data_IF_266165496883
#
_entry.id   IF_266165496883
#
_cell.length_a   1.000
_cell.length_b   1.000
_cell.length_c   1.000
_cell.angle_alpha   90.00
_cell.angle_beta   90.00
_cell.angle_gamma   90.00
#
_symmetry.space_group_name_H-M   'P 1'
#
loop_
_entity.id
_entity.type
_entity.pdbx_description
1 polymer ?
#
# COMPACT_ATOMS: atom_id res chain seq x y z
N UNK A 1 -6.09 -5.18 -1.52
CA UNK A 1 -5.19 -4.88 -2.62
C UNK A 1 -5.90 -4.69 -3.52
N UNK A 2 -6.05 -3.72 -4.10
CA UNK A 2 -6.49 -3.05 -5.27
C UNK A 2 -6.38 -3.68 -6.85
N UNK A 3 -4.80 -3.37 -7.04
CA UNK A 3 -4.29 -3.79 -8.34
C UNK A 3 -2.98 -4.01 -8.27
N UNK A 4 -2.14 -5.03 -8.51
CA UNK A 4 -0.53 -5.00 -8.79
C UNK A 4 -0.27 -4.46 -10.06
N UNK A 5 0.41 -3.34 -9.66
CA UNK A 5 1.00 -2.38 -11.58
C UNK A 5 1.95 -3.04 -11.90
N UNK A 6 3.18 -3.60 -10.84
CA UNK A 6 4.72 -3.91 -11.46
C UNK A 6 4.86 -5.05 -10.40
N UNK A 7 5.70 -5.93 -11.02
CA UNK A 7 6.77 -6.75 -10.40
C UNK A 7 7.82 -6.11 -10.43
N UNK A 8 8.87 -5.81 -9.36
CA UNK A 8 10.17 -5.56 -9.52
C UNK A 8 11.12 -6.64 -8.67
N UNK A 9 12.31 -6.59 -9.46
CA UNK A 9 13.74 -7.41 -8.39
C UNK A 9 14.11 -6.39 -7.63
N UNK A 10 13.56 -7.62 -6.32
CA UNK A 10 14.02 -6.23 -4.95
C UNK A 10 15.36 -6.15 -4.60
N UNK A 11 16.73 -6.78 -5.44
CA UNK A 11 17.49 -6.00 -5.24
C UNK A 11 18.12 -4.95 -6.10
N UNK A 12 17.65 -4.88 -7.60
CA UNK A 12 18.45 -4.01 -8.51
C UNK A 12 17.15 -2.93 -8.74
N UNK A 13 15.95 -3.03 -8.57
CA UNK A 13 14.67 -2.63 -8.44
C UNK A 13 14.08 -2.32 -10.11
N UNK A 14 14.42 -3.10 -10.89
CA UNK A 14 14.09 -2.91 -12.09
C UNK A 14 12.79 -3.52 -12.73
N UNK A 15 11.99 -3.17 -12.96
CA UNK A 15 10.78 -3.93 -13.27
C UNK A 15 11.20 -5.21 -14.17
N UNK A 16 10.60 -6.39 -13.39
CA UNK A 16 10.37 -7.99 -14.11
C UNK A 16 9.52 -8.01 -15.24
N UNK A 17 7.80 -7.65 -14.37
CA UNK A 17 7.21 -7.52 -15.37
C UNK A 17 5.85 -7.01 -15.26
N UNK A 18 4.92 -6.24 -16.04
CA UNK A 18 3.93 -5.29 -15.80
C UNK A 18 2.51 -6.25 -15.55
N UNK A 19 1.82 -5.89 -14.71
CA UNK A 19 0.71 -6.25 -14.47
C UNK A 19 0.47 -7.95 -14.04
N UNK A 20 1.49 -8.26 -13.24
CA UNK A 20 1.68 -9.91 -12.98
C UNK A 20 0.36 -10.43 -12.02
N UNK A 21 -0.33 -11.72 -12.51
CA UNK A 21 -1.61 -11.95 -12.03
C UNK A 21 -1.58 -12.43 -10.39
N UNK A 22 0.32 -12.65 -9.89
CA UNK A 22 0.17 -13.01 -8.88
C UNK A 22 1.80 -12.69 -8.15
N UNK A 23 2.21 -12.26 -7.13
CA UNK A 23 2.87 -12.13 -6.68
C UNK A 23 3.64 -13.22 -5.05
N UNK A 24 4.78 -13.94 -5.17
CA UNK A 24 5.39 -15.06 -4.48
C UNK A 24 6.15 -14.24 -3.12
N UNK A 25 6.33 -15.25 -2.54
CA UNK A 25 7.15 -14.51 -1.47
C UNK A 25 8.13 -14.64 -1.87
N UNK A 26 9.16 -13.29 -1.28
CA UNK A 26 10.75 -12.99 -1.85
C UNK A 26 10.69 -11.69 -3.00
N UNK A 27 9.34 -11.95 -3.76
CA UNK A 27 9.43 -10.76 -4.98
C UNK A 27 8.67 -9.24 -4.27
N UNK A 28 9.63 -8.65 -4.59
CA UNK A 28 8.94 -7.15 -4.76
C UNK A 28 7.95 -6.55 -6.30
N UNK A 29 7.44 -5.40 -5.24
CA UNK A 29 5.86 -4.96 -6.64
C UNK A 29 5.85 -3.85 -6.29
N UNK A 30 5.37 -3.01 -7.12
CA UNK A 30 4.06 -2.17 -6.83
C UNK A 30 2.85 -2.01 -7.05
N UNK A 31 1.95 -2.04 -5.99
CA UNK A 31 0.68 -1.89 -5.92
C UNK A 31 -0.21 -0.99 -5.45
N UNK A 32 -1.31 -0.85 -5.74
CA UNK A 32 -2.68 -0.12 -5.61
C UNK A 32 -3.38 -0.54 -4.57
N UNK A 33 -3.37 0.43 -3.12
CA UNK A 33 -3.76 0.04 -1.81
C UNK A 33 -5.18 0.78 -1.70
N UNK A 34 -6.08 0.07 -1.91
CA UNK A 34 -7.66 1.21 -1.33
C UNK A 34 -7.61 0.57 0.28
N UNK A 35 -7.85 1.22 1.01
CA UNK A 35 -8.26 1.10 2.52
C UNK A 35 -9.71 1.07 2.48
N UNK A 36 -10.24 0.03 3.60
CA UNK A 36 -11.39 0.07 3.77
C UNK A 36 -12.20 0.51 4.37
N UNK A 37 -11.67 1.34 5.59
CA UNK A 37 -11.59 1.95 6.76
C UNK A 37 -10.83 3.38 6.19
N UNK A 38 -10.90 4.74 6.45
CA UNK A 38 -10.49 6.00 6.86
C UNK A 38 -9.27 5.56 7.40
N UNK A 39 -8.59 6.17 6.82
CA UNK A 39 -6.77 5.92 7.36
C UNK A 39 -6.30 6.99 6.79
N UNK A 40 -5.23 7.83 7.86
CA UNK A 40 -3.90 9.08 7.12
C UNK A 40 -2.57 8.16 7.13
N UNK A 41 -2.58 8.18 5.78
CA UNK A 41 -1.55 7.88 5.18
C UNK A 41 -0.69 9.15 4.66
N UNK A 42 0.84 9.07 4.74
CA UNK A 42 1.68 10.12 3.85
C UNK A 42 2.51 9.68 2.84
N UNK A 43 3.34 9.80 2.41
CA UNK A 43 4.23 9.54 1.65
C UNK A 43 5.58 9.35 2.39
N UNK A 44 6.21 8.58 2.07
CA UNK A 44 7.38 8.11 2.56
C UNK A 44 8.59 8.99 2.54
N UNK A 45 8.59 9.86 1.68
CA UNK A 45 9.39 11.09 1.49
C UNK A 45 9.45 12.10 2.15
N UNK A 46 7.57 12.36 2.53
CA UNK A 46 7.16 13.73 2.73
C UNK A 46 7.37 13.41 4.90
N UNK A 47 6.61 12.08 4.81
CA UNK A 47 6.65 12.14 6.35
C UNK A 47 7.33 10.06 6.28
N UNK A 48 8.17 10.13 6.65
CA UNK A 48 8.94 9.02 6.96
C UNK A 48 8.28 7.76 7.51
N UNK A 49 7.88 8.07 8.82
CA UNK A 49 7.05 7.38 10.36
C UNK A 49 5.42 6.83 9.52
N UNK A 50 5.16 7.83 8.82
CA UNK A 50 3.64 7.60 8.36
C UNK A 50 3.65 6.86 6.77
N UNK A 51 5.07 6.70 6.14
CA UNK A 51 4.65 6.53 5.38
C UNK A 51 5.94 4.41 5.23
N UNK A 52 5.79 3.91 6.06
CA UNK A 52 6.30 2.58 6.42
C UNK A 52 4.81 1.57 7.00
N UNK A 53 4.71 0.65 6.42
CA UNK A 53 3.50 0.06 7.14
C UNK A 53 4.01 -1.62 6.72
N UNK A 54 3.33 -2.71 7.48
CA UNK A 54 3.37 -3.82 7.49
C UNK A 54 2.33 -4.38 7.48
N UNK A 55 2.23 -5.31 6.46
CA UNK A 55 1.08 -6.29 5.97
C UNK A 55 1.02 -7.59 6.86
N UNK A 56 -0.13 -7.81 7.62
CA UNK A 56 -0.55 -8.52 8.58
C UNK A 56 -1.31 -9.91 7.97
N UNK A 57 -1.53 -10.95 8.07
CA UNK A 57 -2.22 -12.00 8.25
C UNK A 57 -1.99 -13.17 9.29
N UNK A 58 -3.24 -13.43 9.55
CA UNK A 58 -3.43 -14.32 10.68
C UNK A 58 -1.76 -14.46 11.67
N UNK A 59 -1.92 -13.12 12.86
CA UNK A 59 -0.47 -12.63 13.44
C UNK A 59 0.66 -13.11 12.60
N UNK A 60 1.20 -13.40 11.73
CA UNK A 60 1.95 -13.30 11.13
C UNK A 60 2.25 -11.83 10.11
N UNK A 61 3.98 -11.38 9.69
CA UNK A 61 3.63 -10.50 8.85
C UNK A 61 4.17 -10.85 7.31
N UNK A 62 3.54 -10.68 6.53
CA UNK A 62 2.87 -11.29 5.15
C UNK A 62 3.91 -10.41 4.15
N UNK A 63 4.33 -8.91 4.29
CA UNK A 63 5.05 -8.08 3.67
C UNK A 63 5.15 -7.01 4.57
N UNK A 64 6.07 -6.06 3.88
CA UNK A 64 7.01 -4.29 4.47
C UNK A 64 6.58 -3.66 3.51
N UNK A 65 6.45 -2.58 3.75
CA UNK A 65 6.52 -2.02 2.44
C UNK A 65 6.85 -0.19 2.96
N UNK A 66 7.06 0.61 1.43
CA UNK A 66 6.73 2.12 1.87
C UNK A 66 5.86 2.53 0.71
N UNK A 67 5.05 3.58 1.33
CA UNK A 67 3.91 4.47 0.32
C UNK A 67 5.55 5.40 -0.54
N UNK A 68 5.02 5.12 -1.74
CA UNK A 68 5.45 5.95 -3.05
C UNK A 68 4.86 7.32 -3.21
N UNK A 69 3.04 7.39 -3.74
CA UNK A 69 2.19 8.52 -3.45
C UNK A 69 1.40 7.95 -2.82
N UNK A 70 0.22 8.83 -2.52
CA UNK A 70 -1.23 9.08 -1.97
C UNK A 70 -1.72 10.28 -2.53
N UNK A 71 -3.27 9.51 -3.17
CA UNK A 71 -4.06 10.46 -3.89
C UNK A 71 -5.45 10.77 -2.28
N UNK A 72 -5.07 11.61 -2.13
CA UNK A 72 -5.37 12.11 -0.77
C UNK A 72 -7.00 12.47 -1.64
N UNK A 73 -7.65 11.91 -0.48
CA UNK A 73 -9.71 12.08 -0.25
C UNK A 73 -9.21 13.64 -0.01
N UNK A 74 -10.16 14.57 -0.66
CA UNK A 74 -10.96 15.77 -0.26
C UNK A 74 -11.02 15.54 0.95
N UNK A 75 -11.05 16.22 2.02
CA UNK A 75 -11.83 16.66 2.99
C UNK A 75 -13.14 16.97 3.49
N UNK A 76 -13.90 17.03 1.89
CA UNK A 76 -15.23 17.75 2.30
C UNK A 76 -16.29 16.96 1.99
N UNK A 77 -16.33 15.69 2.33
CA UNK A 77 -17.31 14.48 3.23
C UNK A 77 -17.94 14.47 4.69
N UNK A 78 -18.55 15.37 5.26
CA UNK A 78 -18.82 15.12 7.06
C UNK A 78 -18.92 14.10 7.45
N UNK A 79 -18.66 13.97 8.88
CA UNK A 79 -18.60 12.77 9.35
C UNK A 79 -20.32 12.46 9.75
N UNK A 80 -20.46 10.98 9.48
CA UNK A 80 -22.18 10.80 9.63
C UNK A 80 -21.35 9.76 11.26
N UNK A 81 -22.31 10.13 11.82
CA UNK A 81 -22.55 9.16 13.23
C UNK A 81 -23.18 8.20 13.10
N UNK A 82 -22.08 6.72 12.95
CA UNK A 82 -22.86 5.50 13.32
C UNK A 82 -23.45 5.76 14.84
N UNK A 83 -24.60 5.77 14.93
CA UNK A 83 -25.65 6.01 16.44
C UNK A 83 -26.52 5.17 16.31
N UNK A 84 -26.16 4.04 17.03
CA UNK A 84 -27.29 2.80 17.78
C UNK A 84 -27.19 1.40 16.31
#
# INVERSE_FOLDING_TARGET
FKEITEKMDRRSGKVLETAPKFVKSGDACMVILEPSKPMTVESFQEYPPLGRFAVRDMRQTVAVGVIKSVTKKDASAKGAAKKK
#
